data_IF_540027941119
#
_entry.id   IF_540027941119
#
_cell.length_a   1.000
_cell.length_b   1.000
_cell.length_c   1.000
_cell.angle_alpha   90.00
_cell.angle_beta   90.00
_cell.angle_gamma   90.00
#
_symmetry.space_group_name_H-M   'P 1'
#
loop_
_entity.id
_entity.type
_entity.pdbx_description
1 polymer ?
#
# COMPACT_ATOMS: atom_id res chain seq x y z
N UNK A 1 41.11 40.88 -17.04
CA UNK A 1 41.86 40.10 -15.42
C UNK A 1 40.55 39.22 -15.35
N UNK A 2 40.54 38.00 -15.77
CA UNK A 2 40.17 36.39 -15.20
C UNK A 2 40.22 35.99 -13.87
N UNK A 3 39.43 35.20 -13.04
CA UNK A 3 39.86 34.55 -11.86
C UNK A 3 39.41 33.20 -12.47
N UNK A 4 40.07 32.40 -12.61
CA UNK A 4 40.35 31.04 -12.89
C UNK A 4 39.24 30.08 -12.36
N UNK A 5 38.93 29.01 -13.20
CA UNK A 5 38.62 28.03 -12.62
C UNK A 5 37.95 27.34 -12.21
N UNK A 6 36.45 27.49 -12.38
CA UNK A 6 35.84 26.41 -11.47
C UNK A 6 35.72 24.80 -11.64
N UNK A 7 36.47 23.92 -11.51
CA UNK A 7 37.04 22.86 -11.72
C UNK A 7 35.41 21.83 -11.78
N UNK A 8 35.54 20.90 -13.28
CA UNK A 8 34.49 20.59 -13.56
C UNK A 8 33.27 19.83 -12.13
N UNK A 9 34.30 19.31 -11.00
CA UNK A 9 34.00 18.55 -9.76
C UNK A 9 32.98 19.27 -8.97
N UNK A 10 32.94 20.86 -8.61
CA UNK A 10 32.26 21.43 -7.84
C UNK A 10 30.85 21.50 -8.35
N UNK A 11 30.66 21.70 -9.94
CA UNK A 11 29.07 21.95 -10.53
C UNK A 11 28.54 20.40 -10.34
N UNK A 12 29.21 19.13 -10.19
CA UNK A 12 29.05 18.09 -10.02
C UNK A 12 28.86 17.60 -8.61
N UNK A 13 29.31 17.89 -7.83
CA UNK A 13 28.74 18.00 -6.13
C UNK A 13 27.85 19.10 -5.78
N UNK A 14 27.84 20.31 -6.46
CA UNK A 14 26.01 21.23 -6.16
C UNK A 14 25.17 20.44 -7.07
N UNK A 15 25.12 19.53 -8.15
CA UNK A 15 23.70 18.52 -8.68
C UNK A 15 23.67 17.59 -7.58
N UNK A 16 24.78 16.91 -7.11
CA UNK A 16 24.50 15.81 -6.39
C UNK A 16 23.41 16.24 -5.00
N UNK A 17 23.82 17.30 -4.51
CA UNK A 17 23.37 18.22 -3.18
C UNK A 17 22.05 18.83 -3.74
N UNK A 18 21.66 19.15 -4.73
CA UNK A 18 20.41 19.51 -5.41
C UNK A 18 19.67 18.11 -5.81
N UNK A 19 20.12 17.40 -6.14
CA UNK A 19 19.53 16.08 -6.09
C UNK A 19 19.05 14.97 -4.93
N UNK A 20 20.00 15.46 -3.51
CA UNK A 20 19.56 14.60 -2.22
C UNK A 20 18.55 15.41 -1.97
N UNK A 21 19.03 17.26 -1.53
CA UNK A 21 17.74 17.95 -1.20
C UNK A 21 15.65 17.30 -2.23
N UNK A 22 16.22 16.95 -3.26
CA UNK A 22 15.05 16.92 -4.26
C UNK A 22 14.35 15.32 -3.54
N UNK A 23 15.42 14.11 -3.20
CA UNK A 23 15.13 12.96 -2.97
C UNK A 23 14.57 12.88 -1.33
N UNK A 24 14.57 14.08 -0.37
CA UNK A 24 14.44 14.10 0.71
C UNK A 24 12.62 14.81 0.75
N UNK A 25 12.57 15.27 -0.36
CA UNK A 25 11.33 15.88 -0.27
C UNK A 25 9.84 14.76 -1.34
N UNK A 26 10.60 13.32 -1.96
CA UNK A 26 9.50 12.33 -2.44
C UNK A 26 9.48 11.17 -1.40
N UNK A 27 10.47 10.77 -0.43
CA UNK A 27 10.18 10.15 0.63
C UNK A 27 9.10 10.49 1.53
N UNK A 28 8.59 11.50 1.36
CA UNK A 28 7.22 12.07 2.88
C UNK A 28 6.06 11.93 2.73
N UNK A 29 5.71 11.60 1.40
CA UNK A 29 4.26 11.20 0.64
C UNK A 29 4.10 10.13 0.13
N UNK A 30 4.95 9.29 -0.26
CA UNK A 30 4.69 7.83 -1.04
C UNK A 30 4.37 6.80 0.30
N UNK A 31 4.51 7.15 1.18
CA UNK A 31 4.52 5.70 2.60
C UNK A 31 3.05 6.32 2.87
N UNK A 32 2.46 7.33 3.04
CA UNK A 32 1.17 7.83 3.72
C UNK A 32 0.19 7.44 2.75
N UNK A 33 0.39 7.10 1.51
CA UNK A 33 -0.74 6.30 0.43
C UNK A 33 -0.78 5.20 0.33
N UNK A 34 0.37 4.69 0.68
CA UNK A 34 0.37 2.86 0.42
C UNK A 34 0.19 2.73 1.99
N UNK A 35 0.34 2.83 3.46
CA UNK A 35 -1.30 3.03 4.43
C UNK A 35 -2.38 3.41 4.16
N UNK A 36 -2.72 4.59 3.85
CA UNK A 36 -4.18 4.54 3.81
C UNK A 36 -4.71 3.10 2.46
N UNK A 37 -3.94 2.65 1.29
CA UNK A 37 -4.38 1.70 0.37
C UNK A 37 -4.84 0.11 1.53
N UNK A 38 -3.41 0.18 2.29
CA UNK A 38 -3.30 -0.64 3.25
C UNK A 38 -4.78 -1.44 3.66
N UNK A 39 -4.86 -2.69 4.37
CA UNK A 39 -5.87 -3.19 4.95
C UNK A 39 -6.15 -2.44 6.49
N UNK A 40 -5.65 -2.28 6.67
CA UNK A 40 -5.53 -1.31 8.08
C UNK A 40 -5.46 -0.37 8.02
N UNK A 41 -5.29 0.37 7.39
CA UNK A 41 -5.26 2.14 6.88
C UNK A 41 -6.71 2.04 6.70
N UNK A 42 -7.49 1.15 5.91
CA UNK A 42 -8.81 1.27 5.09
C UNK A 42 -9.85 1.07 6.30
N UNK A 43 -9.62 -0.13 6.75
CA UNK A 43 -10.28 -0.38 8.15
C UNK A 43 -10.78 0.81 8.74
N UNK A 44 -9.03 1.56 9.48
CA UNK A 44 -9.34 2.41 10.08
C UNK A 44 -9.68 3.82 9.73
N UNK A 45 -9.86 4.05 8.25
CA UNK A 45 -10.59 5.17 8.19
C UNK A 45 -12.11 4.69 8.14
N UNK A 46 -12.71 3.46 7.42
CA UNK A 46 -13.99 3.23 8.39
C UNK A 46 -14.39 3.22 9.02
N UNK A 47 -13.84 2.90 10.42
CA UNK A 47 -13.90 3.04 12.00
C UNK A 47 -14.04 4.30 12.41
N UNK A 48 -13.27 5.58 11.58
CA UNK A 48 -13.50 6.87 12.13
C UNK A 48 -14.37 7.78 11.06
N UNK A 49 -15.15 6.98 10.19
CA UNK A 49 -16.05 7.31 9.49
C UNK A 49 -17.31 6.70 10.18
N UNK A 50 -17.41 6.01 10.36
CA UNK A 50 -18.82 5.41 11.44
C UNK A 50 -18.73 6.24 12.81
N UNK A 51 -17.45 6.29 13.31
CA UNK A 51 -17.65 7.54 14.78
C UNK A 51 -18.13 8.88 14.41
N UNK A 52 -17.67 9.59 13.23
CA UNK A 52 -18.27 10.89 12.78
C UNK A 52 -19.72 10.73 12.73
N UNK A 53 -20.14 9.60 11.70
CA UNK A 53 -21.69 9.59 11.39
C UNK A 53 -22.51 9.32 12.92
N UNK A 54 -21.89 8.10 13.79
CA UNK A 54 -22.92 8.19 14.85
C UNK A 54 -23.07 9.32 15.92
N UNK A 55 -22.06 10.21 16.22
CA UNK A 55 -21.49 11.58 16.99
C UNK A 55 -22.82 11.97 16.62
N UNK A 56 -23.73 12.16 15.01
CA UNK A 56 -24.51 13.18 14.56
C UNK A 56 -23.92 14.29 14.46
N UNK A 57 -24.95 15.20 14.08
CA UNK A 57 -24.85 16.39 13.71
C UNK A 57 -24.37 16.78 12.45
N UNK A 58 -24.37 15.41 11.36
CA UNK A 58 -23.83 15.79 10.13
C UNK A 58 -25.61 16.23 8.86
N UNK A 59 -24.91 16.83 8.54
CA UNK A 59 -26.16 17.61 7.27
C UNK A 59 -26.19 15.65 5.94
N UNK A 60 -27.43 16.08 5.59
CA UNK A 60 -27.82 14.57 4.73
C UNK A 60 -27.20 14.61 3.97
N UNK A 61 -26.52 15.51 3.11
CA UNK A 61 -25.88 15.34 1.79
C UNK A 61 -24.62 14.94 2.59
N UNK A 62 -23.60 15.31 3.50
CA UNK A 62 -22.68 15.17 3.93
C UNK A 62 -22.83 13.38 4.71
N UNK A 63 -23.53 13.11 5.40
CA UNK A 63 -23.79 12.01 5.22
C UNK A 63 -23.93 10.88 4.51
N UNK A 64 -24.79 11.25 3.20
CA UNK A 64 -24.86 10.46 1.83
C UNK A 64 -23.58 10.59 1.18
N UNK A 65 -22.19 11.15 1.30
CA UNK A 65 -21.28 10.74 0.97
C UNK A 65 -20.35 10.30 2.06
N UNK A 66 -20.46 10.68 3.17
CA UNK A 66 -20.08 9.67 4.08
C UNK A 66 -20.33 7.74 3.71
N UNK A 67 -21.50 7.69 3.59
CA UNK A 67 -21.54 6.67 3.45
C UNK A 67 -21.38 5.60 2.13
N UNK A 68 -21.43 6.96 0.85
CA UNK A 68 -20.45 6.39 -0.25
C UNK A 68 -19.24 5.90 -0.28
N UNK A 69 -18.19 6.89 0.73
CA UNK A 69 -17.25 6.60 0.97
C UNK A 69 -16.75 4.91 1.99
N UNK A 70 -17.55 5.12 2.48
CA UNK A 70 -17.69 3.94 3.60
C UNK A 70 -17.63 2.45 2.92
N UNK A 71 -18.87 2.73 1.58
CA UNK A 71 -19.17 1.58 0.97
C UNK A 71 -17.93 1.17 0.26
N UNK A 72 -16.90 2.40 -0.40
CA UNK A 72 -15.98 2.07 -0.95
C UNK A 72 -15.04 1.37 -0.29
N UNK A 73 -14.60 2.13 0.99
CA UNK A 73 -13.38 1.53 1.98
C UNK A 73 -13.80 0.06 2.00
N UNK A 74 -15.12 -0.18 2.66
CA UNK A 74 -15.51 -1.85 2.68
C UNK A 74 -15.25 -2.99 1.59
N UNK A 75 -15.48 -2.37 0.33
CA UNK A 75 -15.41 -3.12 -0.91
C UNK A 75 -13.68 -3.46 -0.92
N UNK A 76 -12.67 -1.99 -0.39
CA UNK A 76 -11.81 -2.25 -0.57
C UNK A 76 -11.00 -3.53 0.37
N UNK A 77 -11.27 -3.17 1.24
CA UNK A 77 -11.17 -4.36 2.42
C UNK A 77 -11.51 -6.07 2.09
N UNK A 78 -12.74 -5.76 1.61
CA UNK A 78 -13.30 -7.32 0.81
C UNK A 78 -12.01 -7.96 -0.10
N UNK A 79 -12.11 -7.05 -1.61
CA UNK A 79 -10.91 -7.52 -2.71
C UNK A 79 -9.90 -7.77 -1.75
N UNK A 80 -8.91 -7.44 -0.57
CA UNK A 80 -7.86 -7.53 -0.45
C UNK A 80 -7.62 -9.06 0.55
N UNK A 81 -8.71 -8.70 1.32
CA UNK A 81 -9.05 -10.35 1.98
C UNK A 81 -8.96 -11.67 0.99
N UNK A 82 -10.15 -11.22 0.07
CA UNK A 82 -9.90 -12.68 -1.11
C UNK A 82 -8.42 -12.62 -2.14
N UNK A 83 -7.94 -11.63 -1.93
CA UNK A 83 -6.57 -11.61 -2.75
C UNK A 83 -5.94 -12.94 -1.31
N UNK A 84 -5.61 -12.55 -0.54
CA UNK A 84 -5.45 -13.47 0.65
C UNK A 84 -5.78 -14.74 0.68
N UNK A 85 -7.17 -15.00 0.70
CA UNK A 85 -7.47 -15.97 0.60
C UNK A 85 -7.15 -17.13 -0.49
N UNK A 86 -7.03 -16.39 -1.71
CA UNK A 86 -6.78 -17.32 -2.70
C UNK A 86 -5.16 -17.67 -2.70
N UNK A 87 -4.36 -16.85 -2.08
CA UNK A 87 -2.54 -17.41 -1.78
C UNK A 87 -2.88 -18.03 -1.24
N UNK A 88 -3.88 -18.59 0.05
CA UNK A 88 -3.49 -19.51 1.07
C UNK A 88 -4.25 -20.75 0.49
N UNK A 89 -5.11 -20.44 -0.24
CA UNK A 89 -5.98 -21.85 -0.88
C UNK A 89 -4.78 -22.40 -2.23
N UNK A 90 -4.35 -21.27 -2.86
CA UNK A 90 -2.82 -22.16 -3.74
C UNK A 90 -1.78 -22.82 -2.99
N UNK A 91 -1.25 -22.11 -1.52
CA UNK A 91 -0.34 -22.42 -0.76
C UNK A 91 -0.66 -24.32 -0.33
N UNK A 92 -1.92 -23.92 -0.22
CA UNK A 92 -2.45 -25.51 0.54
C UNK A 92 -2.73 -26.72 -0.38
N UNK A 93 -3.04 -26.16 -1.51
CA UNK A 93 -3.20 -27.11 -2.73
C UNK A 93 -1.34 -27.41 -3.46
N UNK A 94 -0.74 -26.96 -3.29
CA UNK A 94 0.69 -26.92 -3.49
C UNK A 94 1.06 -27.78 -2.76
N UNK A 95 0.93 -27.77 -1.34
CA UNK A 95 1.56 -28.90 -0.22
C UNK A 95 1.11 -29.86 -0.15
N UNK A 96 -0.48 -30.35 -0.73
CA UNK A 96 -1.11 -31.38 -0.97
C UNK A 96 -0.49 -32.23 -2.50
N UNK A 97 -0.05 -31.56 -3.30
CA UNK A 97 0.66 -32.02 -4.41
C UNK A 97 1.88 -32.72 -4.12
N UNK A 98 2.27 -31.62 -3.23
CA UNK A 98 4.00 -32.20 -2.70
C UNK A 98 4.29 -33.40 -1.79
N UNK A 99 2.83 -33.81 -0.98
CA UNK A 99 2.41 -34.63 -0.02
C UNK A 99 1.98 -36.22 -0.86
N UNK A 100 1.84 -36.19 -2.47
CA UNK A 100 1.34 -37.58 -2.77
C UNK A 100 2.55 -38.40 -2.91
N UNK A 101 2.20 -39.89 -2.40
CA UNK A 101 2.75 -40.92 -1.73
C UNK A 101 3.57 -41.23 -3.12
N UNK A 102 4.59 -41.88 -3.12
CA UNK A 102 5.41 -42.01 -4.58
C UNK A 102 4.88 -43.63 -4.22
N UNK A 103 4.47 -43.76 -5.36
CA UNK A 103 3.76 -45.33 -5.99
C UNK A 103 4.46 -45.70 -7.12
N UNK A 104 5.78 -45.86 -6.92
CA UNK A 104 6.71 -46.31 -8.04
C UNK A 104 7.27 -47.44 -7.27
N UNK A 105 6.72 -48.72 -7.06
CA UNK A 105 6.87 -49.58 -6.51
C UNK A 105 6.98 -50.55 -7.39
N UNK A 106 8.28 -51.13 -8.41
CA UNK A 106 8.47 -51.53 -9.75
C UNK A 106 8.40 -53.40 -9.44
N UNK A 107 8.02 -53.55 -7.88
CA UNK A 107 8.34 -55.04 -7.58
C UNK A 107 7.43 -56.05 -6.62
N UNK A 108 6.22 -55.04 -6.87
CA UNK A 108 4.68 -55.30 -6.57
C UNK A 108 4.04 -56.66 -7.04
#
# INVERSE_FOLDING_TARGET
MAPAGASRDCARELLWGRMAAMAKEKEGTEGADEEKQSFDGRLARLESLVQEMEAGGLGLETTIERYREGVGLLEGCRSILAGFKKQVEELTLGAEQALKPYDDDPDG
#
